data_IF_847262836799
#
_entry.id   IF_847262836799
#
_cell.length_a   1.000
_cell.length_b   1.000
_cell.length_c   1.000
_cell.angle_alpha   90.00
_cell.angle_beta   90.00
_cell.angle_gamma   90.00
#
_symmetry.space_group_name_H-M   'P 1'
#
loop_
_entity.id
_entity.type
_entity.pdbx_description
1 polymer ?
#
# COMPACT_ATOMS: atom_id res chain seq x y z
N UNK A 1 1.93 -25.98 -16.25
CA UNK A 1 2.48 -25.47 -15.42
C UNK A 1 1.29 -25.46 -14.27
N UNK A 2 0.78 -26.27 -13.18
CA UNK A 2 -0.14 -25.45 -12.55
C UNK A 2 0.33 -24.56 -10.92
N UNK A 3 0.25 -23.41 -11.07
CA UNK A 3 0.37 -22.76 -10.20
C UNK A 3 0.00 -23.29 -9.18
N UNK A 4 1.44 -23.08 -7.82
CA UNK A 4 0.70 -23.70 -6.85
C UNK A 4 0.68 -22.63 -5.81
N UNK A 5 -0.77 -22.53 -5.38
CA UNK A 5 -1.03 -21.31 -4.22
C UNK A 5 -0.16 -21.23 -2.99
N UNK A 6 0.62 -21.01 -2.26
CA UNK A 6 0.63 -20.83 -1.19
C UNK A 6 0.12 -20.73 0.16
N UNK A 7 -1.58 -19.93 -0.36
CA UNK A 7 -1.78 -19.32 0.59
C UNK A 7 -3.40 -19.89 0.10
N UNK A 8 -4.19 -19.84 1.56
CA UNK A 8 -5.75 -19.91 1.83
C UNK A 8 -6.36 -19.40 2.51
N UNK A 9 -8.01 -18.92 1.87
CA UNK A 9 -8.96 -18.10 2.81
C UNK A 9 -8.47 -18.35 4.05
N UNK A 10 -8.59 -17.59 5.24
CA UNK A 10 -8.40 -18.06 6.64
C UNK A 10 -7.17 -18.01 7.28
N UNK A 11 -5.97 -18.31 6.36
CA UNK A 11 -4.92 -18.21 6.54
C UNK A 11 -4.07 -17.26 7.60
N UNK A 12 -3.05 -18.02 8.67
CA UNK A 12 -2.73 -16.40 8.87
C UNK A 12 -1.29 -16.45 8.72
N UNK A 13 -0.35 -15.70 8.22
CA UNK A 13 0.72 -15.46 7.80
C UNK A 13 1.81 -14.62 8.11
N UNK A 14 2.95 -13.94 8.20
CA UNK A 14 3.94 -13.20 8.12
C UNK A 14 4.46 -13.20 6.76
N UNK A 15 4.35 -11.64 6.36
CA UNK A 15 4.71 -11.25 5.43
C UNK A 15 5.62 -9.78 5.13
N UNK A 16 6.46 -9.32 4.50
CA UNK A 16 7.32 -8.46 4.46
C UNK A 16 6.48 -7.22 3.21
N UNK A 17 6.30 -6.45 3.37
CA UNK A 17 5.74 -5.42 2.35
C UNK A 17 6.98 -4.74 1.13
N UNK A 18 6.48 -4.82 0.32
CA UNK A 18 7.59 -4.40 -0.83
C UNK A 18 7.25 -2.98 -0.97
N UNK A 19 6.07 -2.85 -1.24
CA UNK A 19 5.78 -1.89 -2.11
C UNK A 19 3.72 -1.11 -1.74
N UNK A 20 3.15 0.05 -2.27
CA UNK A 20 2.54 0.16 -2.07
C UNK A 20 1.19 -0.55 -3.87
N UNK A 21 0.26 -0.47 -3.43
CA UNK A 21 -0.60 -0.88 -4.71
C UNK A 21 -1.13 0.59 -5.22
N UNK A 22 -1.89 0.95 -6.19
CA UNK A 22 -2.36 1.73 -7.04
C UNK A 22 -4.00 2.58 -6.27
N UNK A 23 -4.06 1.76 -5.00
CA UNK A 23 -5.17 2.34 -3.86
C UNK A 23 -4.76 2.09 -2.37
N UNK A 24 -3.06 2.48 -2.38
CA UNK A 24 -2.37 2.77 -1.69
C UNK A 24 -2.08 1.48 -0.32
N UNK A 25 -2.73 0.26 -0.82
CA UNK A 25 -2.46 -1.18 0.17
C UNK A 25 -1.15 -1.24 -0.07
N UNK A 26 -0.72 -2.15 1.32
CA UNK A 26 0.42 -2.78 0.71
C UNK A 26 0.58 -4.21 -0.06
N UNK A 27 1.55 -4.38 -1.05
CA UNK A 27 2.03 -5.50 -1.45
C UNK A 27 3.00 -6.21 -1.28
N UNK A 28 3.06 -7.54 -0.76
CA UNK A 28 3.89 -7.72 -0.09
C UNK A 28 3.92 -9.35 -1.05
N UNK A 29 5.22 -10.25 -0.71
CA UNK A 29 5.00 -12.11 -1.67
C UNK A 29 5.11 -12.66 -0.65
N UNK A 30 4.18 -13.81 -0.37
CA UNK A 30 4.62 -14.76 0.41
C UNK A 30 4.59 -16.00 -0.44
N UNK A 31 5.75 -16.87 -0.01
CA UNK A 31 6.26 -17.92 -1.25
C UNK A 31 6.13 -17.35 -2.70
N UNK A 32 6.30 -16.17 -3.01
CA UNK A 32 6.25 -15.76 -4.82
C UNK A 32 4.97 -15.19 -5.15
N UNK A 33 3.87 -15.64 -4.03
CA UNK A 33 2.85 -15.18 -4.26
C UNK A 33 2.32 -13.56 -4.02
N UNK A 34 1.93 -13.26 -4.39
CA UNK A 34 1.32 -11.35 -4.80
C UNK A 34 0.27 -11.57 -3.19
N UNK A 35 0.46 -10.87 -2.87
CA UNK A 35 -0.71 -10.57 -1.30
C UNK A 35 -0.71 -9.08 -0.87
N UNK A 36 -1.78 -8.70 -1.26
CA UNK A 36 -2.23 -7.04 -0.95
C UNK A 36 -2.78 -7.19 0.80
N UNK A 37 -1.98 -5.82 1.19
CA UNK A 37 -2.81 -6.13 2.64
C UNK A 37 -3.09 -4.17 2.63
N UNK A 38 -4.06 -3.77 3.06
CA UNK A 38 -4.90 -2.86 3.10
C UNK A 38 -4.22 -2.00 4.83
N UNK A 39 -3.32 -0.83 4.71
CA UNK A 39 -2.90 -0.60 5.74
C UNK A 39 -1.74 -0.67 6.14
N UNK A 40 -0.90 -1.79 5.41
CA UNK A 40 0.28 -1.94 4.87
C UNK A 40 1.24 -1.13 4.74
N UNK A 41 2.17 -0.64 5.39
CA UNK A 41 3.60 0.20 4.56
C UNK A 41 4.88 -0.50 4.21
N UNK A 42 5.70 -0.28 3.05
CA UNK A 42 6.02 -0.72 2.50
C UNK A 42 7.73 -0.49 3.59
N UNK A 43 8.15 -1.79 3.51
CA UNK A 43 9.63 -1.94 4.27
C UNK A 43 8.74 -2.38 5.58
N UNK A 44 7.90 -2.46 6.12
CA UNK A 44 6.88 -3.23 7.35
C UNK A 44 6.68 -4.94 7.05
N UNK A 45 7.12 -5.34 8.53
CA UNK A 45 6.78 -7.09 8.60
C UNK A 45 5.57 -6.57 9.30
N UNK A 46 4.53 -8.05 8.48
CA UNK A 46 2.87 -7.87 8.99
C UNK A 46 2.81 -9.01 9.37
N UNK A 47 1.44 -9.47 10.21
CA UNK A 47 0.75 -10.54 10.27
C UNK A 47 -0.42 -10.52 9.75
N UNK A 48 -0.81 -10.98 8.94
CA UNK A 48 -1.91 -11.08 8.33
C UNK A 48 -2.98 -12.05 8.00
N UNK A 49 -4.56 -11.95 7.96
CA UNK A 49 -5.42 -12.92 7.84
C UNK A 49 -5.70 -13.20 6.42
N UNK A 50 -5.51 -14.13 6.10
CA UNK A 50 -5.80 -14.17 4.33
C UNK A 50 -7.63 -14.11 3.99
N UNK A 51 -8.18 -13.11 3.63
CA UNK A 51 -9.38 -13.38 3.64
C UNK A 51 -10.36 -13.66 2.24
N UNK A 52 -9.30 -13.77 0.87
CA UNK A 52 -9.45 -13.67 -0.50
C UNK A 52 -8.64 -14.05 -1.00
N UNK A 53 -8.57 -15.16 -1.88
CA UNK A 53 -7.57 -15.97 -2.93
C UNK A 53 -8.12 -15.76 -4.28
N UNK A 54 -7.30 -15.41 -4.91
CA UNK A 54 -7.29 -15.34 -6.24
C UNK A 54 -6.26 -16.16 -7.23
N UNK A 55 -6.65 -16.70 -8.47
CA UNK A 55 -5.53 -16.98 -9.59
C UNK A 55 -3.78 -16.59 -9.53
N UNK A 56 -3.78 -15.35 -8.86
CA UNK A 56 -2.67 -14.43 -9.43
C UNK A 56 -2.76 -13.23 -7.88
N UNK A 57 -3.11 -13.78 -7.11
CA UNK A 57 -2.72 -12.86 -6.00
C UNK A 57 -3.72 -12.98 -4.94
N UNK A 58 -3.37 -12.83 -3.46
CA UNK A 58 -4.21 -12.81 -2.20
C UNK A 58 -4.74 -11.24 -1.47
N UNK A 59 -5.73 -11.57 -0.68
CA UNK A 59 -5.80 -10.72 -0.24
C UNK A 59 -5.80 -10.72 1.64
N UNK A 60 -5.29 -9.45 2.43
CA UNK A 60 -4.98 -9.76 3.55
C UNK A 60 -5.67 -9.10 4.59
N UNK A 61 -6.04 -9.26 5.59
CA UNK A 61 -6.37 -8.22 6.48
C UNK A 61 -5.11 -8.40 7.48
N UNK A 62 -4.77 -7.06 7.68
CA UNK A 62 -3.64 -6.93 8.72
C UNK A 62 -4.46 -6.98 10.03
N UNK A 63 -3.56 -7.46 10.78
CA UNK A 63 -3.63 -8.05 12.03
C UNK A 63 -2.95 -7.77 13.22
N UNK A 64 -1.33 -7.69 12.88
CA UNK A 64 -0.73 -6.83 13.55
C UNK A 64 0.54 -6.78 13.16
N UNK A 65 1.03 -5.37 13.19
CA UNK A 65 2.36 -5.24 12.66
C UNK A 65 3.74 -5.55 13.42
N UNK A 66 4.44 -6.34 12.98
CA UNK A 66 5.55 -7.08 13.92
C UNK A 66 7.07 -5.83 13.80
N UNK A 67 6.72 -5.61 12.57
CA UNK A 67 8.18 -4.25 12.05
C UNK A 67 7.07 -3.17 11.85
N UNK A 68 7.51 -2.31 12.38
CA UNK A 68 6.80 -1.05 11.26
C UNK A 68 7.89 0.04 10.39
N UNK A 69 7.27 0.40 9.66
CA UNK A 69 8.02 1.65 9.09
C UNK A 69 8.41 2.76 10.25
N UNK A 70 9.56 3.32 9.58
CA UNK A 70 9.99 4.40 10.16
C UNK A 70 9.27 5.68 9.65
N UNK A 71 8.93 5.64 8.58
CA UNK A 71 7.78 6.56 8.23
C UNK A 71 6.64 6.29 8.28
N UNK A 72 6.20 5.39 9.46
CA UNK A 72 4.53 5.08 9.93
C UNK A 72 4.56 6.45 11.12
N UNK A 73 3.24 6.93 10.65
CA UNK A 73 2.60 8.11 11.52
C UNK A 73 1.24 7.85 11.84
N UNK A 74 0.99 8.45 12.87
CA UNK A 74 -0.44 8.33 13.39
C UNK A 74 -1.35 9.28 12.46
N UNK A 75 -2.73 8.73 11.69
CA UNK A 75 -3.22 9.50 11.05
C UNK A 75 -3.49 10.96 11.69
N UNK A 76 -3.52 11.78 11.21
CA UNK A 76 -4.23 13.03 11.95
C UNK A 76 -5.58 13.61 12.08
N UNK A 77 -6.55 12.68 10.80
CA UNK A 77 -7.94 13.01 10.80
C UNK A 77 -8.45 12.03 11.91
N UNK A 78 -8.81 12.27 12.74
CA UNK A 78 -10.09 11.20 13.96
C UNK A 78 -11.08 10.44 12.79
N UNK A 79 -11.35 10.40 11.96
CA UNK A 79 -12.54 9.35 11.53
C UNK A 79 -11.84 8.82 10.17
N UNK A 80 -10.27 8.99 10.44
CA UNK A 80 -9.42 8.44 9.19
C UNK A 80 -10.19 7.07 8.83
N UNK A 81 -10.18 5.79 9.71
CA UNK A 81 -10.38 4.51 9.81
C UNK A 81 -11.80 4.20 8.55
N UNK A 82 -12.69 5.18 9.22
CA UNK A 82 -13.98 4.87 8.85
C UNK A 82 -14.58 5.96 7.69
N UNK A 83 -14.06 7.04 7.10
CA UNK A 83 -14.35 7.73 5.74
C UNK A 83 -13.93 7.23 4.75
N UNK A 84 -12.91 6.28 5.03
CA UNK A 84 -12.57 5.83 3.33
C UNK A 84 -11.80 6.83 2.12
N UNK A 85 -12.60 8.13 2.36
CA UNK A 85 -11.88 9.50 1.74
C UNK A 85 -10.07 9.47 1.07
N UNK A 86 -9.30 9.31 2.40
CA UNK A 86 -7.84 8.52 2.26
C UNK A 86 -6.80 7.72 2.50
N UNK A 87 -6.70 7.45 1.54
CA UNK A 87 -5.50 5.94 1.71
C UNK A 87 -4.23 6.45 2.41
N UNK A 88 -3.82 7.62 2.83
CA UNK A 88 -2.15 7.68 3.14
C UNK A 88 -1.86 8.28 3.89
N UNK A 89 -2.56 8.40 5.25
CA UNK A 89 -2.31 9.57 5.93
C UNK A 89 -1.68 8.53 7.41
N UNK A 90 -1.40 7.26 7.28
CA UNK A 90 -0.50 6.56 8.18
C UNK A 90 0.86 6.42 7.69
N UNK A 91 0.80 7.25 6.36
CA UNK A 91 2.48 7.53 5.79
C UNK A 91 2.95 9.18 6.04
N UNK A 92 4.11 9.13 6.43
CA UNK A 92 5.06 10.42 6.79
C UNK A 92 4.65 11.18 4.92
N UNK A 93 4.68 12.28 4.58
CA UNK A 93 4.53 13.01 3.41
C UNK A 93 5.52 12.85 3.05
N UNK A 94 6.62 12.54 3.43
CA UNK A 94 8.44 12.28 2.93
C UNK A 94 7.85 10.69 2.66
N UNK A 95 7.22 9.94 2.52
CA UNK A 95 7.29 8.83 2.67
C UNK A 95 6.50 8.25 1.33
N UNK A 96 5.33 9.55 1.50
CA UNK A 96 3.97 9.43 0.20
C UNK A 96 4.74 10.07 -0.51
N UNK A 97 5.87 10.76 -1.04
CA UNK A 97 6.23 11.67 -1.82
C UNK A 97 7.22 10.58 -2.67
N UNK A 98 7.81 9.94 -1.98
CA UNK A 98 8.87 8.75 -2.64
C UNK A 98 8.27 7.53 -2.91
N UNK A 99 7.45 7.09 -2.39
CA UNK A 99 6.30 6.16 -2.85
C UNK A 99 5.48 6.34 -3.91
N UNK A 100 5.01 7.60 -4.56
CA UNK A 100 4.83 8.05 -5.68
C UNK A 100 5.51 8.19 -6.91
N UNK A 101 7.14 8.47 -6.41
CA UNK A 101 8.35 8.89 -7.21
C UNK A 101 8.70 7.02 -7.66
N UNK A 102 8.31 6.54 -6.90
CA UNK A 102 8.37 4.96 -6.99
C UNK A 102 7.39 4.28 -7.94
N UNK A 103 6.24 5.05 -7.72
CA UNK A 103 5.47 4.49 -9.12
C UNK A 103 5.26 4.46 -10.36
N UNK A 104 6.01 5.69 -10.35
CA UNK A 104 5.88 6.79 -11.54
C UNK A 104 7.35 5.94 -12.35
N UNK A 105 8.36 5.75 -11.39
CA UNK A 105 9.81 4.77 -11.90
C UNK A 105 9.16 3.57 -12.17
N UNK A 106 8.42 2.36 -11.76
CA UNK A 106 8.04 1.35 -12.41
C UNK A 106 7.65 1.23 -13.12
N UNK A 107 5.84 2.35 -13.10
CA UNK A 107 5.64 2.51 -14.63
C UNK A 107 6.39 2.81 -15.79
N UNK A 108 7.59 3.33 -15.83
CA UNK A 108 8.25 3.77 -16.63
C UNK A 108 9.09 2.36 -16.95
N UNK A 109 10.10 1.88 -16.05
CA UNK A 109 10.85 0.90 -16.64
C UNK A 109 9.85 -0.45 -16.75
N UNK A 110 8.78 -0.63 -15.80
CA UNK A 110 8.21 -2.45 -16.41
C UNK A 110 7.13 -2.04 -17.54
N UNK A 111 6.03 -0.93 -17.57
CA UNK A 111 5.19 -0.68 -18.75
C UNK A 111 5.21 0.00 -19.70
N UNK A 112 5.97 0.98 -19.57
CA UNK A 112 6.71 2.15 -20.73
C UNK A 112 7.89 1.39 -21.70
N UNK A 113 9.06 0.35 -20.67
CA UNK A 113 10.16 0.16 -21.15
C UNK A 113 10.91 1.07 -21.44
N UNK A 114 11.00 1.99 -20.65
CA UNK A 114 11.95 3.22 -20.45
C UNK A 114 13.20 2.93 -19.63
N UNK A 115 14.00 3.52 -20.45
CA UNK A 115 15.23 3.48 -19.49
C UNK A 115 15.46 5.05 -18.79
N UNK A 116 14.47 5.60 -18.08
CA UNK A 116 14.12 6.48 -17.36
C UNK A 116 14.39 6.62 -16.35
N UNK A 117 15.21 7.64 -15.31
CA UNK A 117 14.71 7.93 -13.96
C UNK A 117 14.15 9.08 -13.50
N UNK A 118 12.80 8.73 -12.60
CA UNK A 118 11.84 9.26 -12.33
C UNK A 118 12.52 10.58 -11.58
N UNK A 119 12.09 11.96 -11.18
CA UNK A 119 13.05 13.10 -10.71
C UNK A 119 12.22 12.82 -9.35
N UNK A 120 12.32 13.76 -7.98
CA UNK A 120 11.81 13.23 -7.21
C UNK A 120 10.43 14.59 -7.47
N UNK A 121 9.47 14.05 -6.38
CA UNK A 121 8.10 14.49 -6.64
C UNK A 121 8.03 15.70 -6.25
N UNK A 122 7.99 17.06 -6.63
CA UNK A 122 7.73 18.14 -6.03
C UNK A 122 6.14 18.57 -4.36
N UNK A 123 6.99 18.18 -3.43
CA UNK A 123 5.51 18.73 -2.75
C UNK A 123 4.80 19.92 -2.64
N UNK A 124 4.01 19.44 -2.04
CA UNK A 124 2.76 21.00 -1.68
C UNK A 124 3.76 21.22 -0.22
N UNK A 125 3.54 23.10 -0.37
CA UNK A 125 4.01 23.70 0.99
C UNK A 125 3.25 23.46 2.11
N UNK A 126 1.50 23.46 2.21
CA UNK A 126 0.56 22.89 3.00
C UNK A 126 0.00 21.61 2.54
N UNK A 127 0.99 20.41 3.18
CA UNK A 127 -0.23 19.08 2.32
C UNK A 127 -1.41 18.77 3.06
N UNK A 128 -2.22 19.49 4.00
CA UNK A 128 -3.05 19.31 4.33
C UNK A 128 -3.94 20.73 3.74
N UNK A 129 -5.85 20.70 3.66
CA UNK A 129 -6.72 21.52 3.55
C UNK A 129 -6.38 21.99 1.82
N UNK A 130 -5.63 20.85 0.81
CA UNK A 130 -5.37 21.46 0.04
C UNK A 130 -6.98 21.27 -0.97
N UNK A 131 -7.87 20.36 -0.52
CA UNK A 131 -8.86 20.06 -1.60
C UNK A 131 -9.89 21.34 -1.67
N UNK A 132 -9.95 21.54 -2.57
CA UNK A 132 -11.27 22.45 -3.20
C UNK A 132 -12.50 21.74 -3.46
N UNK A 133 -12.65 20.68 -4.02
CA UNK A 133 -14.07 19.60 -4.44
C UNK A 133 -13.96 18.33 -3.86
N UNK A 134 -14.71 18.17 -3.18
CA UNK A 134 -15.20 16.77 -2.42
C UNK A 134 -16.40 16.50 -3.02
N UNK A 135 -16.36 15.09 -2.53
CA UNK A 135 -16.81 13.66 -3.29
C UNK A 135 -17.18 12.83 -1.88
N UNK A 136 -18.26 12.71 -1.64
CA UNK A 136 -18.61 11.98 -0.28
C UNK A 136 -19.46 10.38 -0.74
N UNK A 137 -19.25 8.95 -0.36
CA UNK A 137 -20.18 8.31 -0.43
C UNK A 137 -21.46 8.65 0.07
N UNK A 138 -23.04 8.55 -0.29
CA UNK A 138 -23.88 8.36 0.13
C UNK A 138 -24.11 7.23 1.18
N UNK A 139 -24.71 7.22 2.28
CA UNK A 139 -24.74 6.54 3.05
C UNK A 139 -26.38 5.86 2.65
#
# INVERSE_FOLDING_TARGET
MKQIIPVKQGDNITLTVNGLGSSGEGVGKYEGFTVFVKGALPEEEVRVTITLVKKSYAVGALEEIVKASAERVEPACPVYKECGGCQLQHLSYKGQLECKRQQVQDALTRIGHLDLEALPVLGAAEPWSYRNKMQFPAA
#
